data_IF_319040377315
#
_entry.id   IF_319040377315
#
_cell.length_a   1.000
_cell.length_b   1.000
_cell.length_c   1.000
_cell.angle_alpha   90.00
_cell.angle_beta   90.00
_cell.angle_gamma   90.00
#
_symmetry.space_group_name_H-M   'P 1'
#
loop_
_entity.id
_entity.type
_entity.pdbx_description
1 polymer ?
#
# COMPACT_ATOMS: atom_id res chain seq x y z
N UNK A 1 17.44 -24.96 1.79
CA UNK A 1 17.30 -23.80 2.75
C UNK A 1 15.72 -23.76 2.31
N UNK A 2 15.31 -23.55 3.56
CA UNK A 2 13.05 -23.27 3.34
C UNK A 2 13.17 -22.26 3.54
N UNK A 3 12.74 -21.44 2.44
CA UNK A 3 12.51 -20.39 2.94
C UNK A 3 10.65 -20.17 4.14
N UNK A 4 11.09 -19.79 4.95
CA UNK A 4 10.32 -19.09 5.79
C UNK A 4 8.95 -18.35 5.50
N UNK A 5 8.10 -19.08 5.06
CA UNK A 5 6.71 -19.03 4.30
C UNK A 5 5.71 -18.57 5.44
N UNK A 6 5.80 -18.28 6.47
CA UNK A 6 5.16 -18.04 7.45
C UNK A 6 5.29 -16.49 7.79
N UNK A 7 7.22 -16.19 7.77
CA UNK A 7 7.22 -14.96 7.73
C UNK A 7 7.04 -14.14 6.21
N UNK A 8 7.18 -14.55 5.51
CA UNK A 8 6.92 -14.18 4.03
C UNK A 8 5.04 -13.45 3.91
N UNK A 9 4.34 -14.81 4.61
CA UNK A 9 2.83 -14.49 4.85
C UNK A 9 2.58 -13.33 5.81
N UNK A 10 3.26 -13.04 6.86
CA UNK A 10 3.44 -11.81 7.61
C UNK A 10 3.60 -11.08 6.81
N UNK A 11 4.84 -10.90 6.07
CA UNK A 11 5.13 -9.43 5.29
C UNK A 11 4.06 -9.02 4.47
N UNK A 12 3.61 -10.41 3.79
CA UNK A 12 2.40 -10.00 2.93
C UNK A 12 1.14 -9.39 3.43
N UNK A 13 0.82 -9.21 4.88
CA UNK A 13 -0.21 -9.24 5.65
C UNK A 13 0.42 -7.42 6.18
N UNK A 14 1.30 -6.79 6.88
CA UNK A 14 1.51 -5.86 7.01
C UNK A 14 1.45 -5.06 5.88
N UNK A 15 2.11 -5.14 4.86
CA UNK A 15 2.47 -4.30 3.29
C UNK A 15 0.54 -4.33 2.80
N UNK A 16 -0.15 -4.80 3.19
CA UNK A 16 -1.40 -4.91 2.89
C UNK A 16 -2.14 -3.91 3.97
N UNK A 17 -2.06 -4.04 5.11
CA UNK A 17 -2.41 -2.93 6.08
C UNK A 17 -1.86 -2.08 5.81
N UNK A 18 -0.30 -1.66 5.29
CA UNK A 18 0.51 -0.23 4.82
C UNK A 18 -0.60 0.32 3.75
N UNK A 19 -1.35 -0.36 3.17
CA UNK A 19 -1.59 0.26 1.57
C UNK A 19 -3.10 0.95 2.11
N UNK A 20 -3.34 0.18 3.02
CA UNK A 20 -5.08 0.53 3.39
C UNK A 20 -4.77 1.53 3.87
N UNK A 21 -3.75 1.87 5.12
CA UNK A 21 -3.53 3.56 5.93
C UNK A 21 -3.50 4.42 4.89
N UNK A 22 -2.36 4.15 4.02
CA UNK A 22 -1.95 4.61 2.91
C UNK A 22 -3.47 5.51 2.17
N UNK A 23 -3.87 4.65 1.64
CA UNK A 23 -5.46 4.90 1.09
C UNK A 23 -6.79 5.69 1.43
N UNK A 24 -6.13 5.41 3.04
CA UNK A 24 -7.56 6.36 4.27
C UNK A 24 -6.79 7.61 4.37
N UNK A 25 -5.32 7.83 4.23
CA UNK A 25 -4.54 9.12 4.38
C UNK A 25 -5.11 10.21 3.10
N UNK A 26 -4.85 9.16 2.07
CA UNK A 26 -4.44 10.05 0.38
C UNK A 26 -6.40 10.14 0.79
N UNK A 27 -7.30 9.78 1.01
CA UNK A 27 -8.47 10.10 1.13
C UNK A 27 -9.38 11.44 2.04
N UNK A 28 -8.06 11.17 2.88
CA UNK A 28 -8.45 12.47 3.86
C UNK A 28 -7.82 13.55 3.55
N UNK A 29 -6.62 13.96 2.57
CA UNK A 29 -5.95 14.75 2.31
C UNK A 29 -6.40 16.36 1.64
N UNK A 30 -7.53 15.92 0.73
CA UNK A 30 -8.10 16.98 0.29
C UNK A 30 -9.41 17.83 1.59
N UNK A 31 -9.39 16.65 2.32
CA UNK A 31 -10.74 17.75 3.31
C UNK A 31 -9.73 18.65 4.30
N UNK A 32 -8.49 19.31 3.95
CA UNK A 32 -7.80 20.01 5.02
C UNK A 32 -7.38 21.05 3.91
N UNK A 33 -8.40 21.11 2.61
CA UNK A 33 -8.27 22.54 2.02
C UNK A 33 -9.37 23.54 2.03
N UNK A 34 -10.35 23.04 3.20
CA UNK A 34 -11.64 24.15 3.35
C UNK A 34 -10.89 24.84 4.83
N UNK A 35 -10.07 23.87 5.54
CA UNK A 35 -9.62 24.94 6.87
C UNK A 35 -8.74 26.20 6.62
N UNK A 36 -7.82 25.80 5.70
CA UNK A 36 -7.04 26.75 5.36
C UNK A 36 -7.78 28.21 3.82
N UNK A 37 -8.45 27.37 3.27
CA UNK A 37 -9.82 28.21 2.57
C UNK A 37 -9.89 29.71 3.67
N UNK A 38 -11.00 28.78 4.49
CA UNK A 38 -11.55 29.67 5.83
C UNK A 38 -10.18 30.57 6.68
N UNK A 39 -9.11 30.46 7.17
CA UNK A 39 -8.33 31.14 7.76
C UNK A 39 -7.84 32.24 6.25
N UNK A 40 -7.32 32.24 5.08
CA UNK A 40 -6.75 33.14 4.52
C UNK A 40 -7.29 33.93 3.72
N UNK A 41 -8.84 33.48 3.95
CA UNK A 41 -10.02 34.61 2.58
C UNK A 41 -9.88 34.53 1.53
N UNK A 42 -10.00 35.70 0.80
CA UNK A 42 -9.94 35.92 -0.43
C UNK A 42 -8.40 36.43 -1.18
N UNK A 43 -7.70 36.83 -0.07
CA UNK A 43 -6.55 37.21 -0.50
C UNK A 43 -5.75 35.61 -0.87
N UNK A 44 -5.87 34.70 -0.44
CA UNK A 44 -5.50 32.96 -0.90
C UNK A 44 -6.06 32.46 -1.49
N UNK A 45 -5.92 32.83 -2.69
CA UNK A 45 -6.88 31.90 -3.70
C UNK A 45 -6.17 31.07 -4.81
N UNK A 46 -4.79 31.71 -4.94
CA UNK A 46 -3.81 31.31 -5.76
C UNK A 46 -2.82 30.50 -5.12
N UNK A 47 -2.60 30.84 -3.62
CA UNK A 47 -2.21 29.85 -2.46
C UNK A 47 -3.42 28.25 -2.31
N UNK A 48 -4.29 28.97 -1.88
CA UNK A 48 -5.60 27.37 -2.57
C UNK A 48 -5.98 26.84 -3.57
N UNK A 49 -5.35 27.21 -4.70
CA UNK A 49 -5.07 26.64 -5.89
C UNK A 49 -3.78 25.31 -5.66
N UNK A 50 -2.71 26.52 -5.36
CA UNK A 50 -1.64 25.47 -5.46
C UNK A 50 -1.52 24.64 -4.26
N UNK A 51 -2.23 25.02 -3.10
CA UNK A 51 -2.24 23.48 -2.03
C UNK A 51 -3.52 22.76 -2.84
N UNK A 52 -4.49 22.91 -3.24
CA UNK A 52 -5.41 21.43 -3.74
C UNK A 52 -4.48 20.75 -4.13
N UNK A 53 -3.81 21.39 -5.81
CA UNK A 53 -3.27 20.91 -7.03
C UNK A 53 -2.30 19.88 -5.89
N UNK A 54 -1.15 20.36 -5.02
CA UNK A 54 -0.36 19.74 -4.22
C UNK A 54 -0.56 18.51 -3.16
N UNK A 55 -2.41 18.50 -2.70
CA UNK A 55 -2.99 17.66 -2.10
C UNK A 55 -3.19 16.45 -2.84
N UNK A 56 -3.85 17.19 -4.26
CA UNK A 56 -4.46 15.69 -5.22
C UNK A 56 -3.19 15.13 -5.84
N UNK A 57 -1.91 15.67 -5.73
CA UNK A 57 -0.97 15.06 -6.17
C UNK A 57 -0.10 14.13 -5.14
N UNK A 58 0.08 14.40 -3.93
CA UNK A 58 0.06 14.03 -2.61
C UNK A 58 -0.39 12.94 -2.72
N UNK A 59 -1.77 12.42 -3.14
CA UNK A 59 -2.85 11.41 -3.02
C UNK A 59 -2.58 10.67 -3.63
N UNK A 60 -2.48 11.20 -5.08
CA UNK A 60 -1.99 9.99 -5.89
C UNK A 60 -0.94 9.51 -5.72
N UNK A 61 0.26 9.95 -5.29
CA UNK A 61 1.72 9.47 -5.05
C UNK A 61 0.80 8.30 -4.02
N UNK A 62 0.36 8.58 -3.19
CA UNK A 62 0.35 7.53 -1.75
C UNK A 62 -1.09 6.92 -2.57
N UNK A 63 -1.82 6.56 -3.51
CA UNK A 63 -2.51 5.50 -4.05
C UNK A 63 -1.68 4.96 -5.02
N UNK A 64 -0.65 5.66 -5.61
CA UNK A 64 0.33 4.38 -6.28
C UNK A 64 1.14 3.51 -5.41
N UNK A 65 1.85 4.04 -4.10
CA UNK A 65 2.63 3.24 -3.60
C UNK A 65 1.58 2.15 -2.43
N UNK A 66 0.44 2.57 -2.71
CA UNK A 66 -0.84 1.55 -1.87
C UNK A 66 -0.59 0.26 -2.76
N UNK A 67 -0.77 0.83 -4.19
CA UNK A 67 -0.86 -0.55 -5.15
C UNK A 67 -0.11 -1.29 -5.40
N UNK A 68 1.28 -0.62 -5.13
CA UNK A 68 3.00 -1.18 -4.98
C UNK A 68 3.07 -2.18 -3.97
N UNK A 69 2.29 -2.08 -2.48
CA UNK A 69 2.19 -2.48 -1.45
C UNK A 69 1.59 -3.63 -1.58
N UNK A 70 0.11 -3.56 -2.45
CA UNK A 70 -0.76 -4.69 -2.60
C UNK A 70 -0.43 -5.75 -3.56
N UNK A 71 0.44 -4.72 -4.77
CA UNK A 71 1.06 -5.97 -5.82
C UNK A 71 2.41 -6.86 -5.38
N UNK A 72 3.08 -6.62 -4.21
CA UNK A 72 4.54 -6.75 -3.22
C UNK A 72 3.45 -7.80 -2.36
N UNK A 73 2.42 -8.06 -1.44
CA UNK A 73 2.04 -8.70 -0.76
C UNK A 73 1.29 -9.60 -1.78
N UNK A 74 0.49 -9.43 -2.90
CA UNK A 74 0.33 -10.76 -3.70
C UNK A 74 1.62 -11.36 -4.28
N UNK A 75 2.62 -10.96 -4.78
CA UNK A 75 3.80 -11.57 -5.10
C UNK A 75 4.53 -12.36 -3.85
N UNK A 76 4.32 -11.99 -2.34
CA UNK A 76 5.01 -12.84 -1.23
C UNK A 76 3.68 -13.89 -1.03
N UNK A 77 3.22 -14.24 -1.03
CA UNK A 77 1.68 -14.55 -0.82
C UNK A 77 1.52 -16.04 -2.21
N UNK A 78 2.13 -15.45 -3.19
CA UNK A 78 1.92 -16.18 -4.66
C UNK A 78 3.88 -17.17 -4.39
N UNK A 79 4.80 -16.53 -4.10
CA UNK A 79 5.93 -17.32 -3.50
C UNK A 79 6.05 -18.12 -2.35
N UNK A 80 5.03 -18.36 -1.35
CA UNK A 80 4.76 -18.91 -0.01
C UNK A 80 4.20 -19.94 -0.56
N UNK A 81 3.00 -19.63 -1.39
CA UNK A 81 2.32 -20.68 -1.83
C UNK A 81 2.92 -21.89 -2.50
N UNK A 82 4.16 -21.24 -3.43
CA UNK A 82 5.05 -22.08 -4.44
C UNK A 82 5.85 -22.68 -3.83
N UNK A 83 6.49 -22.64 -2.58
CA UNK A 83 7.33 -23.11 -1.67
C UNK A 83 7.09 -24.21 -1.07
N UNK A 84 5.63 -23.98 -0.33
CA UNK A 84 4.82 -24.92 -0.17
C UNK A 84 4.64 -26.21 -1.01
N UNK A 85 4.84 -26.26 -2.31
CA UNK A 85 3.97 -27.23 -3.31
C UNK A 85 5.17 -27.52 -3.66
N UNK A 86 6.07 -27.07 -3.44
CA UNK A 86 7.62 -27.59 -4.10
C UNK A 86 8.05 -28.70 -2.67
N UNK A 87 7.95 -27.82 -1.46
CA UNK A 87 7.93 -29.41 -0.53
C UNK A 87 7.46 -30.33 -0.27
N UNK A 88 5.79 -30.06 -0.29
CA UNK A 88 5.18 -30.85 -0.62
C UNK A 88 5.58 -31.99 -1.72
N UNK A 89 5.55 -31.48 -2.89
CA UNK A 89 5.81 -32.40 -3.99
C UNK A 89 7.39 -33.10 -3.75
N UNK A 90 8.35 -32.59 -3.46
CA UNK A 90 9.49 -33.26 -3.08
C UNK A 90 9.13 -34.55 -1.59
N UNK A 91 8.68 -34.40 -0.54
CA UNK A 91 8.22 -34.72 0.18
C UNK A 91 7.45 -36.46 -0.55
N UNK A 92 6.32 -35.99 -1.67
CA UNK A 92 5.86 -36.77 -2.06
C UNK A 92 6.38 -37.83 -3.31
N UNK A 93 7.98 -37.62 -3.69
CA UNK A 93 8.68 -37.91 -4.15
C UNK A 93 9.43 -38.78 -3.51
N UNK A 94 9.97 -38.39 -2.34
CA UNK A 94 10.69 -39.62 -1.31
C UNK A 94 10.23 -40.54 -0.79
N UNK A 95 9.05 -40.53 -0.80
CA UNK A 95 7.99 -41.54 -0.10
C UNK A 95 7.98 -42.62 -0.74
N UNK A 96 8.89 -43.11 -1.73
CA UNK A 96 8.33 -43.55 -2.99
C UNK A 96 9.66 -44.18 -2.85
#
# INVERSE_FOLDING_TARGET
MFADTAAIATLGTELRRLSADLDAVAAALPGVAPACAAALGPVGAEFMTALTTALDATAQWAARLSAALDAAAGAAAGGAAAYIGAEQHAVAVLAI
#
